data_IF_964521268065
#
_entry.id   IF_964521268065
#
_cell.length_a   1.000
_cell.length_b   1.000
_cell.length_c   1.000
_cell.angle_alpha   90.00
_cell.angle_beta   90.00
_cell.angle_gamma   90.00
#
_symmetry.space_group_name_H-M   'P 1'
#
loop_
_entity.id
_entity.type
_entity.pdbx_description
1 polymer ?
#
# COMPACT_ATOMS: atom_id res chain seq x y z
N UNK A 1 17.08 -2.59 -9.54
CA UNK A 1 17.08 -0.97 -9.69
C UNK A 1 15.82 0.00 -9.88
N UNK A 2 15.41 0.32 -8.83
CA UNK A 2 14.05 0.91 -8.78
C UNK A 2 14.21 2.40 -10.30
N UNK A 3 12.64 2.29 -10.79
CA UNK A 3 12.42 2.83 -11.78
C UNK A 3 11.58 4.02 -11.68
N UNK A 4 12.45 5.84 -11.63
CA UNK A 4 12.04 7.07 -11.11
C UNK A 4 10.77 7.34 -12.06
N UNK A 5 9.69 7.66 -11.58
CA UNK A 5 8.16 8.06 -11.98
C UNK A 5 8.24 9.12 -12.08
N UNK A 6 8.32 10.35 -10.96
CA UNK A 6 8.49 11.67 -10.84
C UNK A 6 8.86 12.49 -10.05
N UNK A 7 9.40 13.64 -10.05
CA UNK A 7 9.62 14.45 -9.05
C UNK A 7 8.88 15.63 -9.19
N UNK A 8 8.27 16.04 -8.18
CA UNK A 8 7.69 16.83 -7.48
C UNK A 8 8.58 18.06 -6.26
N UNK A 9 8.84 19.47 -6.80
CA UNK A 9 9.35 20.52 -6.08
C UNK A 9 8.33 21.47 -5.54
N UNK A 10 8.49 22.43 -4.45
CA UNK A 10 7.76 23.11 -4.59
C UNK A 10 8.11 24.65 -5.08
N UNK A 11 7.31 25.48 -5.14
CA UNK A 11 8.41 26.70 -5.56
C UNK A 11 8.70 27.50 -4.53
N UNK A 12 10.61 27.90 -4.78
CA UNK A 12 10.83 28.39 -4.04
C UNK A 12 10.57 29.97 -3.39
N UNK A 13 10.25 30.96 -4.02
CA UNK A 13 9.95 31.84 -4.21
C UNK A 13 8.90 32.04 -3.24
N UNK A 14 7.68 31.28 -3.19
CA UNK A 14 6.35 31.11 -2.51
C UNK A 14 6.97 30.10 -0.88
N UNK A 15 8.04 29.26 -0.79
CA UNK A 15 7.90 28.68 -0.03
C UNK A 15 9.36 29.79 1.11
N UNK A 16 9.31 31.18 0.30
CA UNK A 16 10.44 31.88 1.15
C UNK A 16 11.33 31.12 1.43
N UNK A 17 12.41 30.55 0.60
CA UNK A 17 13.66 29.81 0.66
C UNK A 17 14.42 29.60 -0.31
N UNK A 18 15.71 29.59 0.14
CA UNK A 18 16.53 29.44 -1.51
C UNK A 18 16.40 27.72 -2.09
N UNK A 19 15.82 26.75 -0.72
CA UNK A 19 15.82 25.67 -0.93
C UNK A 19 14.55 25.06 -0.79
N UNK A 20 14.38 24.69 -2.00
CA UNK A 20 12.87 23.59 -2.35
C UNK A 20 12.70 22.37 -1.95
N UNK A 21 12.06 21.93 -0.98
CA UNK A 21 11.73 21.12 -0.93
C UNK A 21 11.28 20.11 -2.00
N UNK A 22 11.87 18.45 -1.95
CA UNK A 22 11.48 17.71 -3.10
C UNK A 22 10.85 16.42 -2.76
N UNK A 23 10.23 15.77 -3.20
CA UNK A 23 9.64 14.93 -3.35
C UNK A 23 9.86 13.75 -4.60
N UNK A 24 10.27 13.08 -4.23
CA UNK A 24 11.19 11.55 -5.77
C UNK A 24 9.97 10.72 -5.50
N UNK A 25 9.21 10.39 -6.50
CA UNK A 25 8.46 9.49 -6.49
C UNK A 25 9.20 7.95 -7.24
N UNK A 26 9.56 6.81 -7.05
CA UNK A 26 9.87 5.73 -7.78
C UNK A 26 8.68 4.75 -7.42
N UNK A 27 9.26 3.34 -8.76
CA UNK A 27 8.70 2.13 -8.36
C UNK A 27 8.24 1.46 -6.94
N UNK A 28 8.94 1.90 -6.36
CA UNK A 28 8.82 1.07 -5.19
C UNK A 28 9.00 1.87 -3.54
N UNK A 29 9.52 2.93 -3.63
CA UNK A 29 9.23 3.82 -2.78
C UNK A 29 9.05 5.25 -2.97
N UNK A 30 9.29 6.24 -2.07
CA UNK A 30 9.28 8.04 -2.20
C UNK A 30 10.53 8.14 -1.01
N UNK A 31 11.52 9.28 -1.74
CA UNK A 31 12.31 9.68 -0.82
C UNK A 31 12.05 11.47 -1.36
N UNK A 32 11.91 11.84 0.08
CA UNK A 32 11.76 13.46 0.72
C UNK A 32 12.93 13.72 1.05
N UNK A 33 13.08 14.72 0.15
CA UNK A 33 14.66 15.65 0.01
C UNK A 33 14.27 17.01 0.64
N UNK A 34 14.76 17.80 1.89
CA UNK A 34 14.73 18.73 2.20
C UNK A 34 16.05 19.50 2.58
N UNK A 35 15.88 20.38 2.14
CA UNK A 35 17.30 20.96 2.69
C UNK A 35 16.99 22.46 3.18
N UNK A 36 17.52 22.53 4.27
CA UNK A 36 18.00 24.15 5.08
C UNK A 36 19.37 24.70 4.55
N UNK A 37 19.39 25.77 5.01
CA UNK A 37 20.85 26.16 5.18
C UNK A 37 21.90 25.81 5.03
N UNK A 38 21.89 24.86 6.75
CA UNK A 38 23.38 23.95 7.22
C UNK A 38 22.89 22.55 7.21
N UNK A 39 21.34 21.99 7.02
CA UNK A 39 21.70 20.40 6.99
C UNK A 39 20.57 20.29 5.82
N UNK A 40 21.17 19.07 5.18
CA UNK A 40 20.58 18.24 4.19
C UNK A 40 20.04 17.20 4.75
N UNK A 41 18.80 16.77 4.44
CA UNK A 41 17.87 15.60 4.78
C UNK A 41 17.30 15.12 4.41
N UNK A 42 17.22 13.88 4.02
CA UNK A 42 16.64 12.85 2.77
C UNK A 42 15.81 11.61 3.85
N UNK A 43 14.75 11.27 3.83
CA UNK A 43 13.78 10.77 4.25
C UNK A 43 13.27 9.59 3.20
N UNK A 44 13.49 8.28 2.83
CA UNK A 44 12.91 7.33 2.14
C UNK A 44 12.14 6.39 3.04
N UNK A 45 10.81 6.59 1.92
CA UNK A 45 9.48 5.59 2.79
C UNK A 45 9.07 4.98 1.65
N UNK A 46 9.13 3.79 2.35
CA UNK A 46 8.42 2.45 1.79
C UNK A 46 6.89 2.83 1.57
N UNK A 47 6.06 2.25 -0.01
CA UNK A 47 4.90 2.34 0.25
C UNK A 47 3.90 1.93 1.31
N UNK A 48 4.11 0.81 1.59
CA UNK A 48 3.84 -0.02 3.15
C UNK A 48 3.95 0.59 4.09
N UNK A 49 4.16 1.50 4.32
CA UNK A 49 4.47 2.37 5.82
C UNK A 49 3.89 3.90 5.07
N UNK A 50 3.48 3.99 4.47
CA UNK A 50 2.13 5.33 3.69
C UNK A 50 0.87 5.09 4.50
N UNK A 51 0.65 5.66 5.17
CA UNK A 51 -0.94 5.79 5.67
C UNK A 51 -1.87 5.98 4.39
N UNK A 52 -1.53 7.18 4.15
CA UNK A 52 -2.20 8.13 3.14
C UNK A 52 -1.48 9.18 2.14
N UNK A 53 -1.61 9.90 1.01
CA UNK A 53 -1.09 10.40 1.16
C UNK A 53 -2.86 11.75 1.05
N UNK A 54 -2.31 13.09 1.13
CA UNK A 54 -2.95 14.62 1.33
C UNK A 54 -2.73 14.97 -0.01
N UNK A 55 -4.49 16.13 -0.36
CA UNK A 55 -3.61 17.23 -1.63
C UNK A 55 -4.69 17.91 -1.09
N UNK A 56 -3.71 19.54 -0.97
CA UNK A 56 -4.79 20.49 -0.07
C UNK A 56 -4.52 21.58 -1.65
N UNK A 57 -5.27 21.74 -2.39
CA UNK A 57 -5.40 22.58 -3.98
C UNK A 57 -5.76 23.84 -3.42
N UNK A 58 -5.11 24.83 -3.93
CA UNK A 58 -5.59 26.31 -4.28
C UNK A 58 -5.84 26.63 -5.75
N UNK A 59 -5.97 27.99 -5.88
CA UNK A 59 -6.25 28.29 -7.40
C UNK A 59 -4.68 28.08 -8.20
N UNK A 60 -3.62 28.14 -7.87
CA UNK A 60 -2.52 27.59 -9.06
C UNK A 60 -1.56 26.26 -7.96
N UNK A 61 -1.87 26.44 -6.94
CA UNK A 61 -0.52 25.49 -6.00
C UNK A 61 -1.32 24.99 -4.43
N UNK A 62 -0.94 23.69 -4.86
CA UNK A 62 -1.25 23.06 -3.76
C UNK A 62 -0.11 22.44 -3.08
N UNK A 63 -0.49 21.83 -1.58
CA UNK A 63 0.22 21.12 -0.43
C UNK A 63 0.21 19.77 -0.80
N UNK A 64 1.04 18.86 -0.81
CA UNK A 64 1.37 17.42 -1.27
C UNK A 64 1.61 17.07 0.73
N UNK A 65 0.70 16.25 1.13
CA UNK A 65 1.46 15.73 2.41
C UNK A 65 1.00 14.04 2.62
N UNK A 66 1.89 13.43 2.68
CA UNK A 66 2.08 11.54 2.76
C UNK A 66 2.77 11.81 4.25
N UNK A 67 1.44 10.60 4.93
CA UNK A 67 1.41 10.43 6.15
C UNK A 67 2.18 9.34 6.48
N UNK A 68 2.98 9.04 7.19
CA UNK A 68 3.51 7.97 7.62
C UNK A 68 3.21 7.04 8.43
N UNK A 69 2.67 5.70 8.78
CA UNK A 69 2.37 4.81 9.88
C UNK A 69 3.59 4.17 10.86
N UNK A 70 4.85 4.68 10.60
CA UNK A 70 5.69 4.31 11.23
C UNK A 70 6.22 5.64 12.25
N UNK A 71 5.23 6.38 12.44
CA UNK A 71 5.64 7.18 13.96
C UNK A 71 6.43 8.41 13.66
N UNK A 72 7.59 8.79 12.11
CA UNK A 72 8.24 9.18 12.21
C UNK A 72 7.68 10.81 11.05
N UNK A 73 8.42 11.83 10.85
CA UNK A 73 7.87 12.75 10.34
C UNK A 73 7.04 13.05 8.94
N UNK A 74 5.82 13.79 8.90
CA UNK A 74 5.34 13.67 7.07
C UNK A 74 6.26 14.23 6.92
N UNK A 75 6.13 13.64 5.22
CA UNK A 75 6.74 14.03 4.28
C UNK A 75 5.64 15.54 3.45
N UNK A 76 5.98 16.78 3.84
CA UNK A 76 5.42 18.02 3.52
C UNK A 76 5.53 18.84 2.39
N UNK A 77 4.94 18.83 0.95
CA UNK A 77 5.55 19.79 -0.25
C UNK A 77 4.76 21.02 -0.09
N UNK A 78 5.19 22.12 0.16
CA UNK A 78 4.58 23.13 -0.21
C UNK A 78 4.22 23.87 -1.46
N UNK A 79 3.37 24.67 -2.14
CA UNK A 79 3.43 25.41 -3.11
C UNK A 79 4.14 24.49 -4.34
N UNK A 80 3.68 23.11 -5.27
CA UNK A 80 3.72 22.59 -6.03
C UNK A 80 2.68 23.26 -7.20
N UNK A 81 2.70 23.05 -7.90
CA UNK A 81 1.77 23.33 -9.09
C UNK A 81 0.66 22.29 -9.44
N UNK A 82 -0.58 22.87 -9.22
CA UNK A 82 -2.03 21.82 -9.00
C UNK A 82 -1.66 20.85 -10.09
N UNK A 83 -1.22 20.67 -11.71
CA UNK A 83 -1.16 19.62 -12.30
C UNK A 83 -0.06 18.63 -11.73
N UNK A 84 0.98 18.94 -11.93
CA UNK A 84 2.27 18.45 -10.89
C UNK A 84 1.55 17.76 -9.22
N UNK A 85 1.02 18.05 -9.06
CA UNK A 85 0.73 17.53 -7.59
C UNK A 85 -0.69 16.55 -7.56
N UNK A 86 -1.46 16.95 -8.21
CA UNK A 86 -2.23 15.79 -8.71
C UNK A 86 -1.53 14.71 -9.65
N UNK A 87 -1.38 14.82 -10.16
CA UNK A 87 -0.28 14.03 -11.20
C UNK A 87 0.93 12.80 -9.95
N UNK A 88 1.76 13.46 -8.80
CA UNK A 88 2.27 13.23 -7.57
C UNK A 88 1.02 12.29 -6.76
N UNK A 89 -0.34 12.79 -6.48
CA UNK A 89 -1.34 11.93 -5.78
C UNK A 89 -1.78 10.66 -6.63
N UNK A 90 -2.23 11.13 -7.97
CA UNK A 90 -2.51 9.85 -8.47
C UNK A 90 -1.62 8.84 -8.37
N UNK A 91 -0.27 8.92 -8.68
CA UNK A 91 0.82 7.62 -8.43
C UNK A 91 0.92 7.21 -7.02
N UNK A 92 1.01 8.47 -6.14
CA UNK A 92 1.51 7.44 -4.62
C UNK A 92 -0.26 6.90 -4.40
N UNK A 93 -1.21 7.39 -4.42
CA UNK A 93 -2.72 6.06 -4.26
C UNK A 93 -2.50 5.29 -4.88
N UNK A 94 -2.39 5.26 -6.24
CA UNK A 94 -2.02 3.59 -6.86
C UNK A 94 -1.54 2.94 -6.44
N UNK A 95 0.04 3.66 -5.93
CA UNK A 95 0.97 2.39 -5.14
C UNK A 95 0.54 2.23 -4.01
N UNK A 96 0.18 3.39 -3.00
CA UNK A 96 -0.53 2.57 -1.83
C UNK A 96 -2.25 1.71 -2.01
N UNK A 97 -2.45 1.49 -2.86
CA UNK A 97 -3.38 0.86 -3.07
C UNK A 97 -2.55 -0.70 -3.65
N UNK A 98 -2.08 -0.10 -4.92
CA UNK A 98 -1.00 -1.47 -5.14
C UNK A 98 -0.32 -2.31 -3.71
N UNK A 99 0.06 -1.83 -2.58
CA UNK A 99 0.29 -2.94 -1.82
C UNK A 99 -0.88 -3.01 -0.82
N UNK A 100 -1.82 -2.03 -0.30
CA UNK A 100 -2.12 -2.27 0.59
C UNK A 100 -3.52 -3.47 -0.08
N UNK A 101 -3.81 -3.05 -1.25
CA UNK A 101 -4.63 -3.58 -1.86
C UNK A 101 -4.51 -5.19 -2.43
N UNK A 102 -3.12 -5.59 -2.13
CA UNK A 102 -2.86 -7.00 -2.38
C UNK A 102 -3.81 -7.89 -0.75
N UNK A 103 -4.46 -8.79 -1.13
CA UNK A 103 -5.20 -9.37 -0.03
C UNK A 103 -3.79 -10.26 0.49
N UNK A 104 -4.09 -10.54 1.35
CA UNK A 104 -3.48 -11.88 1.61
C UNK A 104 -4.18 -13.00 0.89
N UNK A 105 -4.22 -12.68 -0.34
CA UNK A 105 -4.95 -13.98 -1.36
C UNK A 105 -3.69 -14.49 -2.55
N UNK A 106 -2.77 -14.20 -2.22
CA UNK A 106 -1.40 -14.81 -2.28
C UNK A 106 -0.67 -15.86 -1.28
N UNK A 107 -1.59 -16.61 -0.46
CA UNK A 107 -1.70 -17.57 -0.30
C UNK A 107 -1.32 -18.86 -1.16
N UNK A 108 -0.59 -19.06 -1.78
CA UNK A 108 -0.06 -20.03 -3.10
C UNK A 108 -1.16 -20.46 -4.38
N UNK A 109 -0.85 -19.52 -5.17
CA UNK A 109 -0.58 -19.72 -6.42
C UNK A 109 -0.35 -21.66 -7.15
N UNK A 110 0.19 -21.89 -5.84
CA UNK A 110 0.89 -23.32 -6.37
C UNK A 110 -0.03 -24.15 -4.75
N UNK A 111 -1.49 -24.21 -4.64
CA UNK A 111 -2.01 -24.75 -4.05
C UNK A 111 -2.01 -26.45 -4.96
N UNK A 112 -1.00 -27.28 -4.13
CA UNK A 112 -1.63 -29.07 -4.66
C UNK A 112 -2.96 -29.39 -4.24
N UNK A 113 -3.48 -30.27 -5.01
CA UNK A 113 -4.88 -31.40 -4.55
C UNK A 113 -5.15 -30.99 -3.53
N UNK A 114 -3.64 -31.44 -2.89
CA UNK A 114 -3.68 -32.04 -1.48
C UNK A 114 -3.93 -31.06 -0.16
N UNK A 115 -3.71 -29.62 -0.97
CA UNK A 115 -4.28 -28.47 0.26
C UNK A 115 -5.41 -27.96 0.23
N UNK A 116 -6.00 -28.06 -0.98
CA UNK A 116 -7.64 -28.17 -1.02
C UNK A 116 -8.31 -28.82 -0.54
N UNK A 117 -8.10 -30.39 -0.83
CA UNK A 117 -8.19 -31.78 -0.11
C UNK A 117 -8.59 -31.43 1.50
N UNK A 118 -7.07 -31.06 2.22
CA UNK A 118 -7.08 -30.78 3.69
C UNK A 118 -7.79 -29.82 3.89
N UNK A 119 -8.43 -28.43 3.12
CA UNK A 119 -8.99 -27.31 3.94
C UNK A 119 -10.59 -27.78 3.65
N UNK A 120 -11.06 -28.77 2.64
CA UNK A 120 -12.09 -29.54 2.60
C UNK A 120 -12.69 -30.18 3.58
N UNK A 121 -12.18 -31.20 4.10
CA UNK A 121 -12.20 -32.05 5.18
C UNK A 121 -12.09 -31.16 6.68
N UNK A 122 -11.05 -30.49 6.80
CA UNK A 122 -10.76 -29.88 7.93
C UNK A 122 -12.36 -28.90 8.13
N UNK A 123 -12.82 -28.52 7.49
CA UNK A 123 -14.19 -27.41 7.27
C UNK A 123 -15.11 -28.65 7.49
N UNK A 124 -15.54 -29.48 7.40
CA UNK A 124 -16.41 -30.86 7.39
C UNK A 124 -16.64 -31.50 8.85
N UNK A 125 -15.03 -31.59 9.66
CA UNK A 125 -14.87 -31.46 10.43
C UNK A 125 -15.09 -30.54 11.72
N UNK A 126 -14.80 -29.37 11.24
CA UNK A 126 -15.33 -28.39 12.45
C UNK A 126 -16.84 -28.17 11.85
N UNK A 127 -17.43 -28.47 10.94
CA UNK A 127 -19.21 -28.23 11.18
C UNK A 127 -19.97 -29.24 11.84
N UNK A 128 -18.81 -30.77 11.84
CA UNK A 128 -19.71 -31.62 12.75
C UNK A 128 -19.01 -31.26 14.46
N UNK A 129 -17.91 -30.82 14.51
CA UNK A 129 -17.10 -29.98 15.81
C UNK A 129 -18.51 -29.21 16.82
N UNK A 130 -18.99 -28.11 15.61
CA UNK A 130 -20.28 -27.57 16.34
C UNK A 130 -21.20 -28.13 16.08
N UNK A 131 -21.74 -29.05 15.82
CA UNK A 131 -23.44 -29.45 15.86
C UNK A 131 -23.93 -28.98 14.61
N UNK A 132 -23.40 -28.77 13.60
CA UNK A 132 -24.23 -28.32 12.19
C UNK A 132 -24.24 -29.47 11.28
N UNK A 133 -23.57 -30.63 11.82
CA UNK A 133 -24.15 -31.82 11.28
C UNK A 133 -24.18 -33.03 12.21
N UNK A 134 -24.99 -33.96 11.57
CA UNK A 134 -25.13 -35.25 12.41
C UNK A 134 -23.63 -36.17 12.05
N UNK A 135 -23.72 -37.28 13.15
CA UNK A 135 -22.57 -38.26 12.50
C UNK A 135 -22.66 -38.79 11.06
N UNK A 136 -23.60 -39.18 11.07
CA UNK A 136 -24.16 -39.84 9.56
C UNK A 136 -23.51 -38.88 8.37
N UNK A 137 -24.78 -37.66 8.22
CA UNK A 137 -23.93 -36.64 6.92
C UNK A 137 -22.87 -36.16 7.11
N UNK A 138 -21.58 -36.36 8.82
CA UNK A 138 -20.43 -35.98 8.45
C UNK A 138 -19.14 -36.90 7.83
N UNK A 139 -20.03 -38.19 8.21
CA UNK A 139 -18.77 -39.59 7.41
C UNK A 139 -19.56 -39.38 5.91
N UNK A 140 -20.43 -39.25 5.61
CA UNK A 140 -20.96 -39.13 3.98
C UNK A 140 -20.51 -38.19 3.58
N UNK A 141 -19.97 -36.54 3.64
CA UNK A 141 -19.50 -35.86 2.99
C UNK A 141 -18.12 -36.13 3.19
N UNK A 142 -17.41 -36.74 3.87
CA UNK A 142 -16.29 -36.90 4.18
C UNK A 142 -16.01 -37.93 3.24
N UNK A 143 -16.77 -39.39 3.00
CA UNK A 143 -16.29 -40.41 1.67
C UNK A 143 -16.84 -39.35 0.25
N UNK A 144 -17.95 -38.42 0.39
CA UNK A 144 -17.98 -37.74 -1.47
C UNK A 144 -16.62 -37.58 -1.74
N UNK A 145 -16.20 -36.56 -0.43
CA UNK A 145 -14.45 -35.54 -0.78
C UNK A 145 -13.75 -36.49 -1.28
N UNK A 146 -13.58 -37.50 -0.82
CA UNK A 146 -12.41 -38.71 -0.77
C UNK A 146 -12.59 -39.47 -1.90
N UNK A 147 -13.73 -39.73 -2.61
CA UNK A 147 -13.94 -40.65 -3.94
C UNK A 147 -14.15 -39.70 -5.21
N UNK A 148 -14.33 -38.10 -5.16
CA UNK A 148 -13.79 -37.40 -5.78
C UNK A 148 -12.60 -37.02 -6.50
N UNK A 149 -11.79 -37.68 -6.07
CA UNK A 149 -10.28 -37.95 -6.04
C UNK A 149 -10.08 -38.93 -6.82
#
# INVERSE_FOLDING_TARGET
>A
MSNFLLEVQGNKLLNQSIFAHRLQIYDDRIVFKKRGFIKKEEVTIAYTQIAQANLRSGLMFATIEVINSGGFENAIIKHVPNKDAKRAKNIIDRKIREVHSKPEHNLNKNSTISDILEKSLSRVDELYKKGRLTKKEHIKKRNEILSHN
#
